data_IF_491874876581
#
_entry.id   IF_491874876581
#
_cell.length_a   1.000
_cell.length_b   1.000
_cell.length_c   1.000
_cell.angle_alpha   90.00
_cell.angle_beta   90.00
_cell.angle_gamma   90.00
#
_symmetry.space_group_name_H-M   'P 1'
#
loop_
_entity.id
_entity.type
_entity.pdbx_description
1 polymer ?
#
# COMPACT_ATOMS: atom_id res chain seq x y z
N UNK A 1 12.33 31.49 -16.15
CA UNK A 1 12.81 30.79 -17.50
C UNK A 1 14.40 30.88 -17.70
N UNK A 2 14.88 32.29 -17.26
CA UNK A 2 16.10 32.54 -17.25
C UNK A 2 16.99 31.53 -15.92
N UNK A 3 17.01 31.53 -14.92
CA UNK A 3 16.90 30.74 -13.60
C UNK A 3 17.59 28.94 -14.28
N UNK A 4 15.96 28.60 -14.96
CA UNK A 4 16.69 27.69 -15.82
C UNK A 4 17.66 27.09 -16.85
N UNK A 5 17.72 28.55 -18.01
CA UNK A 5 18.52 28.88 -18.85
C UNK A 5 20.02 28.81 -18.54
N UNK A 6 19.78 29.33 -16.90
CA UNK A 6 21.10 29.66 -16.58
C UNK A 6 21.54 28.16 -16.09
N UNK A 7 20.53 27.16 -15.67
CA UNK A 7 21.04 26.25 -14.67
C UNK A 7 21.57 25.00 -16.20
N UNK A 8 20.96 25.21 -17.00
CA UNK A 8 21.22 24.21 -18.03
C UNK A 8 22.42 24.83 -18.98
N UNK A 9 22.83 25.83 -19.44
CA UNK A 9 23.38 26.35 -20.04
C UNK A 9 25.47 26.88 -19.16
N UNK A 10 25.63 27.08 -18.15
CA UNK A 10 26.33 28.01 -17.10
C UNK A 10 27.12 26.72 -16.70
N UNK A 11 27.12 25.03 -17.07
CA UNK A 11 27.97 24.31 -16.62
C UNK A 11 28.80 24.18 -17.89
N UNK A 12 30.06 25.28 -17.98
CA UNK A 12 30.75 24.85 -18.52
C UNK A 12 31.48 23.49 -19.58
N UNK A 13 31.09 22.59 -19.29
CA UNK A 13 31.23 21.68 -20.37
C UNK A 13 29.82 20.93 -20.86
N UNK A 14 29.26 21.36 -20.99
CA UNK A 14 27.67 20.70 -21.53
C UNK A 14 28.06 20.72 -23.26
N UNK A 15 28.66 21.28 -23.65
CA UNK A 15 29.19 21.54 -25.24
C UNK A 15 27.97 22.24 -26.06
N UNK A 16 27.07 22.69 -25.25
CA UNK A 16 26.05 23.60 -26.06
C UNK A 16 25.91 24.85 -26.14
N UNK A 17 25.75 25.66 -27.18
CA UNK A 17 26.18 26.85 -27.02
C UNK A 17 24.60 27.41 -26.97
N UNK A 18 24.80 28.62 -25.85
CA UNK A 18 23.13 29.36 -25.67
C UNK A 18 22.73 29.89 -27.15
N UNK A 19 23.64 30.40 -27.59
CA UNK A 19 23.19 31.03 -29.05
C UNK A 19 22.13 29.82 -29.70
N UNK A 20 22.27 29.15 -29.57
CA UNK A 20 21.27 28.30 -30.34
C UNK A 20 19.73 28.32 -29.30
N UNK A 21 19.22 28.57 -28.54
CA UNK A 21 17.93 29.69 -27.88
C UNK A 21 17.35 30.88 -28.87
N UNK A 22 18.14 31.05 -29.65
CA UNK A 22 18.05 32.03 -30.65
C UNK A 22 18.07 31.88 -31.83
N UNK A 23 17.81 30.65 -32.63
CA UNK A 23 17.40 29.53 -33.64
C UNK A 23 15.66 29.83 -33.70
N UNK A 24 15.44 30.68 -34.82
CA UNK A 24 13.83 30.92 -34.88
C UNK A 24 13.33 30.01 -35.56
N UNK A 25 13.88 28.79 -36.44
CA UNK A 25 13.65 27.83 -36.80
C UNK A 25 13.35 26.78 -36.12
N UNK A 26 13.96 25.99 -35.33
CA UNK A 26 13.98 25.33 -34.23
C UNK A 26 13.16 25.92 -32.83
N UNK A 27 12.96 27.34 -32.46
CA UNK A 27 12.35 27.45 -31.17
C UNK A 27 11.11 28.66 -31.74
N UNK A 28 10.61 28.12 -32.70
CA UNK A 28 9.47 29.79 -33.55
C UNK A 28 8.51 29.70 -32.48
N UNK A 29 8.48 29.66 -31.23
CA UNK A 29 7.34 29.73 -30.14
C UNK A 29 7.84 29.78 -28.82
N UNK A 30 7.48 30.38 -28.06
CA UNK A 30 7.72 30.44 -26.13
C UNK A 30 7.49 28.88 -25.84
N UNK A 31 6.46 28.53 -26.01
CA UNK A 31 5.99 26.90 -25.60
C UNK A 31 7.34 25.76 -25.98
N UNK A 32 7.46 26.18 -27.45
CA UNK A 32 8.62 25.16 -28.35
C UNK A 32 9.96 25.44 -27.42
N UNK A 33 10.60 26.78 -26.91
CA UNK A 33 12.10 26.83 -26.28
C UNK A 33 11.69 26.78 -24.93
N UNK A 34 10.46 26.72 -24.33
CA UNK A 34 10.24 26.55 -23.21
C UNK A 34 10.42 24.46 -22.89
N UNK A 35 9.75 24.13 -23.28
CA UNK A 35 9.59 22.49 -23.85
C UNK A 35 11.50 21.98 -23.18
N UNK A 36 11.74 23.15 -24.54
CA UNK A 36 13.50 22.30 -24.85
C UNK A 36 13.92 22.73 -23.58
N UNK A 37 13.99 23.92 -23.03
CA UNK A 37 15.00 23.73 -21.85
C UNK A 37 14.35 23.17 -20.47
N UNK A 38 13.49 22.92 -20.86
CA UNK A 38 12.67 21.68 -19.16
C UNK A 38 13.31 20.44 -19.81
N UNK A 39 13.26 19.86 -21.23
CA UNK A 39 14.01 18.40 -21.23
C UNK A 39 15.29 18.68 -20.79
N UNK A 40 16.12 19.68 -21.37
CA UNK A 40 17.24 19.72 -21.19
C UNK A 40 17.39 20.02 -19.73
N UNK A 41 16.95 20.62 -19.08
CA UNK A 41 17.34 20.44 -17.52
C UNK A 41 17.03 19.71 -16.55
N UNK A 42 16.21 18.38 -16.97
CA UNK A 42 16.12 17.29 -16.54
C UNK A 42 17.54 16.76 -17.11
N UNK A 43 17.42 16.28 -17.86
CA UNK A 43 18.87 15.61 -18.80
C UNK A 43 19.73 16.06 -18.09
N UNK A 44 20.66 17.52 -17.96
CA UNK A 44 21.70 18.08 -17.86
C UNK A 44 21.99 17.99 -16.19
N UNK A 45 20.90 18.36 -15.26
CA UNK A 45 20.61 17.88 -13.55
C UNK A 45 21.15 16.58 -13.16
N UNK A 46 21.07 15.72 -13.90
CA UNK A 46 21.04 13.78 -13.70
C UNK A 46 22.75 13.56 -14.19
N UNK A 47 22.69 14.26 -15.55
CA UNK A 47 24.11 14.06 -16.00
C UNK A 47 25.32 14.67 -15.45
N UNK A 48 24.87 16.34 -15.00
CA UNK A 48 26.38 16.61 -14.72
C UNK A 48 26.90 16.63 -13.18
N UNK A 49 25.80 15.47 -12.54
CA UNK A 49 26.52 15.40 -11.11
C UNK A 49 26.96 13.88 -10.87
N UNK A 50 26.67 13.07 -12.36
CA UNK A 50 27.68 11.84 -12.75
C UNK A 50 29.04 11.65 -13.23
N UNK A 51 29.36 13.32 -13.72
CA UNK A 51 30.73 13.75 -14.10
C UNK A 51 31.30 14.31 -12.67
N UNK A 52 30.91 15.24 -11.87
CA UNK A 52 31.43 15.76 -10.96
C UNK A 52 32.02 14.85 -9.92
N UNK A 53 31.26 13.56 -9.47
CA UNK A 53 32.02 12.88 -8.48
C UNK A 53 33.09 11.87 -9.08
N UNK A 54 33.22 11.59 -10.40
CA UNK A 54 33.77 10.89 -10.98
C UNK A 54 35.16 11.54 -10.82
N UNK A 55 35.77 12.82 -11.07
CA UNK A 55 36.68 13.96 -11.12
C UNK A 55 37.31 13.93 -9.35
N UNK A 56 36.05 14.08 -8.57
CA UNK A 56 36.41 13.64 -6.87
C UNK A 56 36.59 12.32 -6.91
N UNK A 57 37.93 11.67 -7.03
CA UNK A 57 38.56 10.55 -7.01
C UNK A 57 38.59 9.98 -5.35
N UNK A 58 38.52 9.20 -4.96
CA UNK A 58 38.42 7.99 -3.55
C UNK A 58 37.43 8.41 -2.55
N UNK A 59 36.95 7.24 -2.30
CA UNK A 59 36.29 7.29 -1.34
C UNK A 59 34.63 6.56 -1.86
N UNK A 60 34.66 5.24 -1.80
CA UNK A 60 33.72 4.32 -1.81
C UNK A 60 32.78 4.17 -2.69
N UNK A 61 33.11 3.82 -4.11
CA UNK A 61 32.61 3.42 -5.40
C UNK A 61 31.80 2.61 -5.20
N UNK A 62 30.90 2.00 -4.96
CA UNK A 62 29.59 0.91 -5.38
C UNK A 62 28.20 1.49 -5.58
N UNK A 63 27.88 2.99 -5.42
CA UNK A 63 26.34 3.36 -5.54
C UNK A 63 25.89 4.25 -6.27
N UNK A 64 26.84 5.07 -7.48
CA UNK A 64 27.02 6.30 -7.72
C UNK A 64 26.19 6.26 -9.28
N UNK A 65 26.39 4.91 -9.79
CA UNK A 65 25.49 4.89 -10.88
C UNK A 65 24.14 4.26 -11.52
N UNK A 66 22.75 4.86 -10.07
CA UNK A 66 22.05 3.85 -9.24
C UNK A 66 20.97 3.65 -10.86
N UNK A 67 20.87 4.96 -11.11
CA UNK A 67 19.37 5.69 -12.13
C UNK A 67 19.91 6.12 -13.19
N UNK A 68 19.55 5.07 -14.07
CA UNK A 68 19.80 5.64 -15.85
C UNK A 68 18.75 7.06 -16.03
N UNK A 69 18.85 7.83 -16.93
CA UNK A 69 18.06 9.15 -17.18
C UNK A 69 17.05 8.96 -17.53
N UNK A 70 16.90 7.77 -18.39
CA UNK A 70 15.32 7.49 -18.94
C UNK A 70 14.64 6.87 -17.84
N UNK A 71 14.89 6.21 -17.05
CA UNK A 71 14.31 5.54 -15.68
C UNK A 71 13.72 6.98 -14.75
N UNK A 72 14.76 7.86 -14.83
CA UNK A 72 14.24 9.00 -13.76
C UNK A 72 13.23 9.73 -14.70
N UNK A 73 13.29 10.00 -16.07
CA UNK A 73 12.09 10.97 -16.62
C UNK A 73 11.32 9.80 -16.48
N UNK A 74 10.98 8.85 -16.98
CA UNK A 74 9.67 8.02 -16.28
C UNK A 74 9.21 7.96 -15.27
N UNK A 75 10.28 8.08 -14.23
CA UNK A 75 9.43 8.09 -12.75
C UNK A 75 8.78 9.39 -12.73
N UNK A 76 9.45 10.27 -12.80
CA UNK A 76 9.20 11.73 -12.29
C UNK A 76 7.97 12.10 -13.23
N UNK A 77 7.64 11.78 -14.58
CA UNK A 77 6.55 11.67 -15.26
C UNK A 77 5.27 10.42 -14.79
N UNK A 78 6.13 9.82 -14.19
CA UNK A 78 4.59 9.23 -13.53
C UNK A 78 4.10 10.00 -12.31
N UNK A 79 5.08 10.57 -11.31
CA UNK A 79 4.61 11.03 -10.27
C UNK A 79 4.77 12.52 -10.33
N UNK A 80 4.60 13.00 -11.88
CA UNK A 80 3.92 14.11 -12.07
C UNK A 80 2.34 14.21 -12.59
N UNK A 81 2.08 13.08 -13.28
CA UNK A 81 0.91 12.66 -14.13
C UNK A 81 -0.12 12.35 -12.74
N UNK A 82 0.29 11.39 -11.91
CA UNK A 82 -0.32 10.83 -10.56
C UNK A 82 -1.02 12.01 -9.65
N UNK A 83 0.24 12.93 -9.45
CA UNK A 83 -0.04 14.35 -8.79
C UNK A 83 -1.18 15.20 -9.62
N UNK A 84 -1.19 15.48 -10.64
CA UNK A 84 -2.17 16.00 -11.26
C UNK A 84 -3.77 15.25 -11.00
N UNK A 85 -3.58 13.71 -11.14
CA UNK A 85 -4.83 13.47 -11.25
C UNK A 85 -5.50 13.43 -9.93
N UNK A 86 -4.40 13.32 -8.76
CA UNK A 86 -5.19 13.58 -7.15
C UNK A 86 -4.76 14.88 -7.14
N UNK A 87 -4.92 16.04 -8.12
CA UNK A 87 -4.70 17.58 -7.34
C UNK A 87 -4.36 18.20 -6.53
N UNK A 88 -3.13 17.36 -6.72
CA UNK A 88 -2.00 17.85 -4.96
C UNK A 88 -0.84 17.94 -5.69
N UNK A 89 -0.32 19.06 -4.79
CA UNK A 89 1.46 19.05 -5.20
C UNK A 89 2.24 18.44 -4.18
N UNK A 90 1.89 17.91 -3.42
CA UNK A 90 2.65 17.02 -2.61
C UNK A 90 3.07 15.45 -2.86
N UNK A 91 4.28 15.46 -2.57
CA UNK A 91 4.46 13.61 -2.63
C UNK A 91 4.36 12.38 -1.23
N UNK A 92 2.76 12.56 -1.49
CA UNK A 92 2.55 11.63 -0.12
C UNK A 92 2.46 10.43 -0.02
N UNK A 93 3.72 9.62 0.24
CA UNK A 93 3.95 8.42 0.57
C UNK A 93 3.13 7.45 0.71
N UNK A 94 1.34 7.77 1.85
CA UNK A 94 0.55 6.74 1.45
C UNK A 94 -0.88 6.86 0.34
N UNK A 95 -0.25 8.16 -0.49
CA UNK A 95 -1.02 8.75 -1.86
C UNK A 95 -0.49 7.45 -2.98
N UNK A 96 0.59 7.27 -2.91
CA UNK A 96 1.51 6.48 -4.02
C UNK A 96 0.55 5.56 -4.46
N UNK A 97 -0.09 5.32 -5.90
CA UNK A 97 -0.49 4.57 -6.38
C UNK A 97 -2.50 4.19 -6.27
N UNK A 98 -2.86 5.48 -5.60
CA UNK A 98 -4.06 5.49 -5.25
C UNK A 98 -4.68 6.48 -6.80
N UNK A 99 -4.24 6.80 -7.42
CA UNK A 99 -4.65 7.77 -8.62
C UNK A 99 -5.65 6.99 -10.01
N UNK A 100 -5.68 5.67 -9.24
CA UNK A 100 -6.08 4.58 -10.35
C UNK A 100 -7.41 4.40 -10.01
N UNK A 101 -8.11 4.00 -10.86
CA UNK A 101 -9.74 3.40 -10.82
C UNK A 101 -9.88 2.40 -9.79
N UNK A 102 -11.00 2.72 -8.66
CA UNK A 102 -11.03 1.94 -7.70
C UNK A 102 -11.09 0.37 -7.95
N UNK A 103 -11.96 -0.21 -9.18
CA UNK A 103 -11.25 -2.18 -9.32
C UNK A 103 -9.80 -2.13 -9.77
N UNK A 104 -9.06 -1.64 -9.91
CA UNK A 104 -7.82 -1.76 -10.11
C UNK A 104 -7.08 -1.60 -8.72
N UNK A 105 -6.88 -0.83 -7.64
CA UNK A 105 -7.28 -1.25 -6.48
C UNK A 105 -7.64 -2.42 -5.61
N UNK A 106 -8.43 -2.79 -6.14
CA UNK A 106 -9.54 -3.75 -5.33
C UNK A 106 -8.91 -4.96 -5.26
N UNK A 107 -8.54 -5.12 -7.14
CA UNK A 107 -8.00 -6.45 -7.71
C UNK A 107 -6.44 -6.69 -7.00
N UNK A 108 -5.85 -5.14 -7.08
CA UNK A 108 -4.29 -5.52 -6.97
C UNK A 108 -4.25 -5.57 -5.25
N UNK A 109 -4.66 -4.77 -4.53
CA UNK A 109 -5.18 -5.82 -2.83
C UNK A 109 -5.27 -6.93 -2.72
N UNK A 110 -6.23 -7.29 -3.38
CA UNK A 110 -6.98 -8.36 -3.34
C UNK A 110 -5.99 -9.94 -3.98
N UNK A 111 -5.60 -9.52 -4.98
CA UNK A 111 -4.28 -10.75 -5.52
C UNK A 111 -3.55 -10.61 -4.36
N UNK A 112 -2.69 -9.54 -3.99
CA UNK A 112 -1.14 -9.53 -2.82
C UNK A 112 -1.91 -10.11 -1.54
N UNK A 113 -3.36 -9.88 -1.17
CA UNK A 113 -3.70 -10.43 -0.19
C UNK A 113 -3.96 -12.37 0.22
N UNK A 114 -4.35 -12.21 -1.03
CA UNK A 114 -5.17 -13.51 -1.31
C UNK A 114 -3.76 -14.73 -1.84
N UNK A 115 -2.55 -14.09 -2.50
CA UNK A 115 -1.18 -14.85 -2.75
C UNK A 115 -1.09 -15.05 -1.41
N UNK A 116 -0.84 -13.86 -0.66
CA UNK A 116 0.33 -14.32 0.77
C UNK A 116 -0.51 -14.81 2.02
N UNK A 117 -1.72 -15.32 2.05
CA UNK A 117 -2.56 -15.80 2.56
C UNK A 117 -2.96 -17.40 2.34
N UNK A 118 -3.04 -17.25 0.98
CA UNK A 118 -2.95 -18.36 0.52
C UNK A 118 -1.79 -19.23 0.54
N UNK A 119 -0.63 -18.31 0.42
CA UNK A 119 0.59 -19.33 0.43
C UNK A 119 0.68 -19.65 2.19
N UNK A 120 0.60 -18.56 2.93
CA UNK A 120 0.68 -18.98 4.48
C UNK A 120 -0.30 -20.30 4.88
N UNK A 121 -1.74 -20.34 4.36
CA UNK A 121 -2.71 -21.28 4.45
C UNK A 121 -2.49 -22.82 3.90
N UNK A 122 -1.76 -22.63 2.75
CA UNK A 122 -1.28 -23.79 2.13
C UNK A 122 -0.08 -24.20 3.07
N UNK A 123 0.83 -23.65 3.40
CA UNK A 123 2.22 -24.52 3.80
C UNK A 123 1.79 -24.46 5.51
N UNK A 124 0.38 -23.95 6.04
CA UNK A 124 0.42 -24.09 7.58
C UNK A 124 -0.46 -25.87 7.69
N UNK A 125 -1.82 -25.59 6.54
CA UNK A 125 -2.23 -27.22 6.67
C UNK A 125 -1.57 -28.02 5.66
N UNK A 126 -1.14 -27.34 4.74
CA UNK A 126 -0.10 -28.61 3.96
C UNK A 126 0.89 -29.30 4.96
N UNK A 127 1.71 -28.31 5.75
CA UNK A 127 2.32 -29.26 6.82
C UNK A 127 2.05 -30.15 7.69
N UNK A 128 0.66 -29.38 8.25
CA UNK A 128 -0.42 -30.08 9.05
C UNK A 128 -0.40 -31.61 8.29
N UNK A 129 -1.45 -31.62 7.30
CA UNK A 129 -1.75 -32.76 6.79
C UNK A 129 -0.91 -33.85 6.35
N UNK A 130 0.64 -33.53 5.85
CA UNK A 130 1.73 -33.91 5.63
C UNK A 130 2.36 -35.03 6.91
N UNK A 131 1.87 -34.37 7.89
CA UNK A 131 2.71 -35.13 9.21
C UNK A 131 1.80 -35.98 10.11
N UNK A 132 0.54 -35.81 9.63
CA UNK A 132 -0.94 -36.59 10.15
C UNK A 132 -1.42 -37.58 9.19
N UNK A 133 -1.00 -37.48 8.04
CA UNK A 133 -1.59 -38.45 7.17
C UNK A 133 -0.41 -38.82 6.03
N UNK A 134 0.57 -38.38 6.01
CA UNK A 134 1.87 -38.35 5.10
C UNK A 134 1.98 -37.34 3.55
N UNK A 135 3.04 -37.73 3.06
CA UNK A 135 3.61 -36.20 2.02
C UNK A 135 2.12 -36.29 1.34
N UNK A 136 1.82 -36.94 0.42
CA UNK A 136 0.62 -36.85 -0.75
C UNK A 136 -0.70 -36.33 -0.54
N UNK A 137 -1.00 -36.25 0.81
CA UNK A 137 -1.95 -35.67 1.65
C UNK A 137 -1.72 -34.44 1.95
N UNK A 138 -0.71 -34.64 2.45
CA UNK A 138 -0.04 -32.85 2.70
C UNK A 138 0.15 -31.90 1.08
N UNK A 139 0.44 -32.45 -0.06
CA UNK A 139 0.34 -32.02 -0.80
C UNK A 139 -1.08 -31.15 -1.20
N UNK A 140 -1.86 -32.31 -1.44
CA UNK A 140 -3.38 -32.03 -1.50
C UNK A 140 -3.86 -30.89 -0.51
N UNK A 141 -4.24 -30.92 0.58
CA UNK A 141 -4.00 -30.07 1.64
C UNK A 141 -3.41 -28.69 1.46
N UNK A 142 -2.22 -28.36 0.99
CA UNK A 142 -1.46 -27.44 0.80
C UNK A 142 -2.15 -26.43 -0.16
N UNK A 143 -2.33 -27.71 -1.72
CA UNK A 143 -3.04 -26.82 -2.51
C UNK A 143 -4.60 -26.33 -2.55
N UNK A 144 -5.15 -27.14 -2.11
CA UNK A 144 -7.07 -27.42 -1.63
C UNK A 144 -6.96 -25.97 -0.89
N UNK A 145 -6.63 -26.06 0.01
CA UNK A 145 -6.53 -24.64 1.21
C UNK A 145 -5.34 -23.13 1.17
N UNK A 146 -4.66 -23.71 0.05
CA UNK A 146 -3.73 -22.06 0.01
C UNK A 146 -4.69 -21.91 -0.90
N UNK A 147 -5.94 -22.10 -2.29
CA UNK A 147 -6.52 -21.60 -3.44
C UNK A 147 -7.69 -21.17 -3.19
N UNK A 148 -7.97 -21.84 -1.83
CA UNK A 148 -9.31 -21.70 -1.55
C UNK A 148 -9.72 -20.64 -0.29
N UNK A 149 -8.50 -20.77 0.79
CA UNK A 149 -8.07 -19.43 1.46
C UNK A 149 -7.78 -18.51 0.81
N UNK A 150 -6.57 -18.57 -0.32
CA UNK A 150 -6.35 -17.03 -0.94
C UNK A 150 -7.21 -16.59 -1.86
N UNK A 151 -8.11 -17.33 -2.21
CA UNK A 151 -9.07 -16.89 -3.15
C UNK A 151 -10.14 -16.09 -2.50
N UNK A 152 -10.87 -16.67 -1.30
CA UNK A 152 -11.66 -16.09 -0.25
C UNK A 152 -11.17 -14.86 0.23
N UNK A 153 -9.96 -14.66 0.84
CA UNK A 153 -9.57 -13.65 1.69
C UNK A 153 -9.58 -12.77 0.44
N UNK A 154 -8.60 -13.22 -0.34
CA UNK A 154 -8.09 -11.74 -1.59
C UNK A 154 -9.71 -11.46 -2.28
N UNK A 155 -10.88 -12.00 -2.57
CA UNK A 155 -12.07 -11.06 -3.20
C UNK A 155 -12.46 -10.46 -1.98
N UNK A 156 -12.19 -10.90 -0.68
CA UNK A 156 -12.84 -10.46 0.96
C UNK A 156 -12.19 -8.94 0.54
N UNK A 157 -10.77 -9.21 0.83
CA UNK A 157 -10.04 -7.30 1.00
C UNK A 157 -10.42 -6.84 0.03
N UNK A 158 -10.11 -7.44 -1.22
CA UNK A 158 -10.41 -6.79 -1.99
C UNK A 158 -11.88 -5.75 -2.24
N UNK A 159 -12.68 -6.28 -2.33
CA UNK A 159 -14.44 -6.02 -2.27
C UNK A 159 -14.43 -4.95 -0.86
N UNK A 160 -13.97 -5.59 0.45
CA UNK A 160 -13.68 -4.22 1.68
C UNK A 160 -12.87 -2.94 1.21
N UNK A 161 -12.01 -3.24 0.42
CA UNK A 161 -10.70 -1.96 -0.22
C UNK A 161 -12.05 -1.28 -0.66
N UNK A 162 -13.25 -1.72 -1.82
CA UNK A 162 -14.12 -1.10 -2.71
C UNK A 162 -15.25 -0.46 -2.11
N UNK A 163 -15.64 -1.37 -0.73
CA UNK A 163 -15.97 -0.82 0.26
C UNK A 163 -16.02 0.56 1.08
N UNK A 164 -15.15 0.49 1.60
CA UNK A 164 -14.27 1.54 2.60
C UNK A 164 -13.92 2.93 1.64
N UNK A 165 -13.73 2.79 0.96
CA UNK A 165 -13.53 3.96 0.01
C UNK A 165 -14.96 4.86 -0.28
N UNK A 166 -15.83 4.25 -0.30
CA UNK A 166 -16.94 5.01 -0.55
C UNK A 166 -17.85 5.42 0.37
N UNK A 167 -17.41 4.83 1.96
CA UNK A 167 -18.23 5.36 3.25
C UNK A 167 -17.35 6.44 3.89
N UNK A 168 -18.36 7.46 3.67
CA UNK A 168 -17.58 8.84 3.99
C UNK A 168 -18.02 9.19 5.24
N UNK A 169 -18.41 8.21 6.42
CA UNK A 169 -18.79 8.92 7.65
C UNK A 169 -18.07 7.92 8.60
N UNK A 170 -16.64 7.66 8.40
CA UNK A 170 -15.22 7.15 9.28
C UNK A 170 -14.27 8.03 8.72
N UNK A 171 -14.08 9.31 8.69
CA UNK A 171 -12.21 9.87 8.02
C UNK A 171 -11.87 9.46 6.96
N UNK A 172 -10.71 10.01 6.24
CA UNK A 172 -10.11 9.62 5.93
C UNK A 172 -9.37 8.25 5.86
N UNK A 173 -9.80 6.92 5.53
CA UNK A 173 -9.24 5.88 6.36
C UNK A 173 -8.11 5.33 5.98
N UNK A 174 -7.66 6.24 5.15
CA UNK A 174 -5.77 5.61 4.92
C UNK A 174 -4.92 7.05 5.28
N UNK A 175 -5.44 7.67 5.47
CA UNK A 175 -4.55 8.69 6.17
C UNK A 175 -3.38 8.07 7.46
N UNK A 176 -2.16 8.26 7.68
CA UNK A 176 -1.51 8.02 8.53
C UNK A 176 -2.09 8.19 9.67
N UNK A 177 -2.61 7.72 10.90
CA UNK A 177 -3.32 8.45 11.94
C UNK A 177 -2.28 8.74 12.89
N UNK A 178 -1.68 9.72 13.81
CA UNK A 178 -1.17 9.87 14.53
C UNK A 178 -2.09 10.45 16.14
N UNK A 179 -2.52 8.69 15.69
CA UNK A 179 -2.86 8.41 17.09
C UNK A 179 -2.77 7.85 17.81
N UNK A 180 -2.31 8.72 19.50
CA UNK A 180 -1.72 8.10 20.11
C UNK A 180 -2.58 7.20 21.32
N UNK A 181 -2.18 6.17 21.93
CA UNK A 181 -3.38 5.32 22.95
C UNK A 181 -2.72 6.22 24.24
N UNK A 182 -3.72 6.84 24.32
CA UNK A 182 -3.81 7.40 26.23
C UNK A 182 -3.81 6.30 27.03
N UNK A 183 -2.43 6.25 27.90
CA UNK A 183 -2.51 6.09 28.90
C UNK A 183 -3.67 6.33 29.96
N UNK A 184 -3.85 7.77 30.11
CA UNK A 184 -3.43 8.52 30.97
C UNK A 184 -4.96 9.28 31.48
N UNK A 185 -5.83 8.49 30.37
CA UNK A 185 -7.59 8.73 30.46
C UNK A 185 -8.07 8.18 29.48
N UNK A 186 -9.38 7.51 29.60
CA UNK A 186 -10.44 7.52 29.01
C UNK A 186 -11.16 8.60 28.65
N UNK A 187 -11.87 8.87 27.85
CA UNK A 187 -12.33 9.96 26.82
C UNK A 187 -14.02 9.23 25.68
N UNK A 188 -15.03 9.63 27.01
CA UNK A 188 -16.34 9.48 27.14
C UNK A 188 -16.73 9.26 25.93
N UNK A 189 -16.32 10.66 25.19
CA UNK A 189 -17.12 11.48 23.81
C UNK A 189 -16.36 10.49 23.03
N UNK A 190 -15.08 10.55 22.79
CA UNK A 190 -14.21 9.93 21.57
C UNK A 190 -14.98 8.57 21.33
N UNK A 191 -15.24 7.80 22.03
CA UNK A 191 -16.18 6.01 22.41
C UNK A 191 -17.74 6.63 21.68
N UNK A 192 -18.37 7.00 22.34
CA UNK A 192 -19.68 7.82 21.58
C UNK A 192 -19.53 8.59 20.49
N UNK A 193 -18.81 9.01 19.73
CA UNK A 193 -18.65 9.68 18.50
C UNK A 193 -18.55 8.93 17.35
N UNK A 194 -17.44 7.66 17.92
CA UNK A 194 -16.73 6.76 17.23
C UNK A 194 -18.02 5.54 17.57
N UNK A 195 -18.92 5.37 17.99
CA UNK A 195 -19.27 4.34 18.62
C UNK A 195 -19.89 3.70 17.14
N UNK A 196 -21.12 4.38 16.73
CA UNK A 196 -21.92 4.09 15.51
C UNK A 196 -21.36 3.85 14.11
N UNK A 197 -20.36 4.97 13.93
CA UNK A 197 -19.55 4.51 12.32
C UNK A 197 -18.59 3.17 12.58
N UNK A 198 -18.37 2.87 13.74
CA UNK A 198 -17.26 1.75 13.92
C UNK A 198 -17.97 0.45 14.17
N UNK A 199 -19.12 0.16 14.83
CA UNK A 199 -20.09 -0.57 14.72
C UNK A 199 -21.07 -1.21 13.37
N UNK A 200 -21.26 0.25 12.73
CA UNK A 200 -22.04 -0.16 11.25
C UNK A 200 -20.29 -0.72 10.37
N UNK A 201 -19.65 0.00 10.26
CA UNK A 201 -18.58 -0.50 9.51
C UNK A 201 -17.75 -2.10 9.71
N UNK A 202 -17.54 -2.30 11.32
CA UNK A 202 -17.75 -3.36 11.14
C UNK A 202 -18.56 -4.89 11.14
N UNK A 203 -19.71 -3.98 11.43
CA UNK A 203 -21.20 -5.19 11.00
C UNK A 203 -21.04 -5.18 9.23
N UNK A 204 -20.89 -4.44 8.62
CA UNK A 204 -20.99 -4.52 7.48
C UNK A 204 -19.67 -5.10 6.59
N UNK A 205 -18.73 -4.86 7.39
CA UNK A 205 -17.18 -5.56 6.97
C UNK A 205 -17.57 -6.78 7.54
N UNK A 206 -17.82 -7.63 8.75
CA UNK A 206 -18.72 -8.62 9.15
C UNK A 206 -19.73 -9.36 7.83
N UNK A 207 -20.88 -8.67 7.15
CA UNK A 207 -21.66 -9.37 6.50
C UNK A 207 -21.19 -9.73 5.39
N UNK A 208 -20.29 -8.88 4.78
CA UNK A 208 -19.21 -9.20 3.13
C UNK A 208 -18.60 -10.65 3.61
N UNK A 209 -18.01 -10.29 4.62
CA UNK A 209 -17.06 -11.51 4.95
C UNK A 209 -17.86 -13.16 4.88
N UNK A 210 -18.69 -13.03 6.24
CA UNK A 210 -19.63 -13.75 6.14
C UNK A 210 -20.35 -14.50 4.85
N UNK A 211 -20.50 -13.67 3.92
CA UNK A 211 -21.37 -14.34 2.55
C UNK A 211 -20.34 -14.68 1.35
N UNK A 212 -19.08 -13.77 1.64
CA UNK A 212 -18.14 -14.52 0.50
C UNK A 212 -17.96 -15.69 0.84
N UNK A 213 -17.35 -16.01 2.30
CA UNK A 213 -17.13 -17.13 2.38
C UNK A 213 -18.37 -18.28 2.70
N UNK A 214 -19.46 -18.31 2.90
CA UNK A 214 -20.59 -18.67 3.00
C UNK A 214 -20.82 -18.90 1.54
N UNK A 215 -20.98 -18.51 0.84
CA UNK A 215 -21.58 -18.70 -0.78
C UNK A 215 -20.28 -19.43 -1.57
N UNK A 216 -18.64 -19.14 -1.44
CA UNK A 216 -17.56 -19.78 -1.61
C UNK A 216 -17.50 -21.17 -0.95
N UNK A 217 -17.80 -21.07 0.15
CA UNK A 217 -17.59 -23.17 0.48
C UNK A 217 -19.09 -23.87 0.42
N UNK A 218 -20.36 -22.82 -0.05
CA UNK A 218 -21.54 -23.41 -0.64
C UNK A 218 -21.25 -24.36 -1.72
N UNK A 219 -20.60 -23.14 -2.53
CA UNK A 219 -20.06 -23.62 -3.94
C UNK A 219 -19.40 -24.51 -4.28
N UNK A 220 -18.25 -24.75 -3.53
CA UNK A 220 -17.27 -25.96 -3.04
C UNK A 220 -18.12 -27.23 -2.97
N UNK A 221 -18.85 -27.36 -2.24
CA UNK A 221 -19.44 -28.10 -1.47
C UNK A 221 -20.41 -28.87 -2.54
N UNK A 222 -20.95 -27.62 -3.25
CA UNK A 222 -22.01 -28.64 -4.29
C UNK A 222 -21.38 -29.19 -5.32
N UNK A 223 -20.14 -28.12 -5.53
CA UNK A 223 -18.94 -28.95 -6.70
C UNK A 223 -18.56 -30.46 -6.16
N UNK A 224 -18.23 -30.84 -5.02
CA UNK A 224 -18.09 -32.07 -4.50
C UNK A 224 -19.48 -32.92 -4.41
N UNK A 225 -20.23 -32.71 -4.73
CA UNK A 225 -21.41 -33.57 -4.69
C UNK A 225 -22.59 -33.71 -3.40
N UNK A 226 -21.82 -32.69 -2.62
CA UNK A 226 -22.65 -32.66 -1.17
C UNK A 226 -24.21 -32.27 -1.33
N UNK A 227 -25.37 -32.82 -0.44
CA UNK A 227 -26.39 -32.63 -0.79
C UNK A 227 -26.74 -31.35 0.03
N UNK A 228 -27.91 -30.93 -0.28
CA UNK A 228 -28.53 -29.78 0.18
C UNK A 228 -28.56 -29.38 1.91
N UNK A 229 -29.20 -30.59 2.61
CA UNK A 229 -28.80 -30.96 3.77
C UNK A 229 -27.69 -30.91 4.43
N UNK A 230 -26.29 -31.28 3.94
CA UNK A 230 -25.19 -30.53 4.37
C UNK A 230 -24.73 -29.15 4.00
N UNK A 231 -24.90 -28.97 2.66
CA UNK A 231 -24.54 -27.44 2.46
C UNK A 231 -25.53 -26.50 3.31
N UNK A 232 -26.38 -26.17 3.69
CA UNK A 232 -27.40 -25.12 4.54
C UNK A 232 -26.97 -25.15 5.50
N UNK A 233 -26.57 -25.81 6.60
CA UNK A 233 -26.26 -25.53 8.30
C UNK A 233 -24.78 -25.02 7.89
N UNK A 234 -23.78 -25.48 7.75
CA UNK A 234 -22.61 -25.51 7.25
C UNK A 234 -22.53 -23.26 6.85
N UNK A 235 -23.55 -23.51 5.44
CA UNK A 235 -23.54 -22.29 5.04
C UNK A 235 -23.85 -21.11 5.85
N UNK A 236 -24.90 -21.23 6.86
CA UNK A 236 -25.54 -20.24 8.00
C UNK A 236 -24.40 -19.98 8.92
N UNK A 237 -23.78 -21.42 9.40
CA UNK A 237 -22.72 -21.21 10.11
C UNK A 237 -21.79 -19.96 9.93
N UNK A 238 -21.46 -20.44 8.89
CA UNK A 238 -20.01 -19.53 8.05
C UNK A 238 -20.74 -17.88 8.12
N UNK A 239 -21.64 -18.05 7.84
CA UNK A 239 -22.15 -16.54 7.75
C UNK A 239 -22.36 -15.75 9.02
N UNK A 240 -22.96 -16.44 10.10
CA UNK A 240 -23.31 -16.08 11.00
C UNK A 240 -21.64 -15.90 11.80
N UNK A 241 -21.49 -16.39 11.57
CA UNK A 241 -19.20 -16.43 12.02
C UNK A 241 -19.26 -15.19 12.06
N UNK A 242 -19.12 -14.94 10.33
CA UNK A 242 -18.84 -13.65 9.51
C UNK A 242 -19.13 -12.39 10.14
N UNK A 243 -20.08 -12.61 10.14
CA UNK A 243 -21.33 -11.42 11.16
C UNK A 243 -20.89 -11.05 12.20
N UNK A 244 -20.82 -12.07 13.14
CA UNK A 244 -20.43 -12.04 14.67
C UNK A 244 -19.34 -11.42 14.93
N UNK A 245 -17.80 -12.23 14.22
CA UNK A 245 -16.68 -11.54 14.42
C UNK A 245 -16.68 -10.16 13.65
N UNK A 246 -17.08 -9.54 12.45
CA UNK A 246 -17.56 -8.11 12.30
C UNK A 246 -17.82 -7.14 13.42
N UNK A 247 -19.30 -7.76 14.01
CA UNK A 247 -19.60 -7.04 15.02
C UNK A 247 -18.81 -7.00 16.44
N UNK A 248 -17.92 -7.82 16.87
CA UNK A 248 -17.08 -7.81 17.58
C UNK A 248 -15.83 -7.05 16.90
N UNK A 249 -15.32 -6.70 16.40
CA UNK A 249 -14.10 -6.18 16.12
C UNK A 249 -14.55 -5.16 15.88
N UNK A 250 -15.90 -4.23 15.58
CA UNK A 250 -16.92 -2.94 15.17
C UNK A 250 -17.04 -2.48 16.67
N UNK A 251 -17.42 -3.09 17.80
CA UNK A 251 -17.53 -3.45 19.21
C UNK A 251 -16.20 -2.99 20.06
N UNK A 252 -15.24 -3.83 19.53
CA UNK A 252 -13.69 -3.44 20.19
C UNK A 252 -13.22 -2.12 19.91
N UNK A 253 -13.66 -2.05 18.66
CA UNK A 253 -12.85 -0.77 18.32
C UNK A 253 -13.60 1.10 18.18
N UNK A 254 -14.64 1.38 18.64
CA UNK A 254 -16.08 1.54 19.50
C UNK A 254 -15.02 2.09 20.28
N UNK A 255 -15.05 1.13 21.23
CA UNK A 255 -14.60 1.12 22.46
C UNK A 255 -13.17 1.41 22.72
N UNK A 256 -12.33 1.21 22.01
CA UNK A 256 -10.76 1.27 22.18
C UNK A 256 -10.89 3.08 21.47
N UNK A 257 -11.83 3.58 20.68
CA UNK A 257 -11.82 4.92 20.56
C UNK A 257 -12.06 5.76 21.78
N UNK A 258 -12.45 5.44 23.30
CA UNK A 258 -12.35 5.52 24.63
C UNK A 258 -10.83 6.21 24.56
N UNK A 259 -9.66 5.68 24.37
CA UNK A 259 -8.22 5.35 24.84
C UNK A 259 -7.48 6.53 23.55
N UNK A 260 -7.83 6.97 22.17
CA UNK A 260 -7.45 7.42 21.28
C UNK A 260 -6.92 8.99 21.68
N UNK A 261 -5.63 9.65 21.64
CA UNK A 261 -5.68 10.94 21.29
C UNK A 261 -5.40 11.52 20.05
N UNK A 262 -5.87 12.41 19.70
CA UNK A 262 -5.09 12.89 18.20
C UNK A 262 -4.00 14.06 18.59
N UNK A 263 -2.83 13.72 18.06
CA UNK A 263 -1.64 14.32 18.53
C UNK A 263 -1.62 15.93 16.88
N UNK A 264 -1.60 16.75 17.08
CA UNK A 264 -1.95 17.74 16.43
C UNK A 264 -0.99 17.95 15.21
N UNK A 265 -0.68 18.32 13.90
CA UNK A 265 -0.27 17.68 12.98
C UNK A 265 0.96 19.14 12.50
N UNK A 266 1.28 19.78 13.66
CA UNK A 266 2.01 20.54 13.58
C UNK A 266 3.54 20.46 14.11
N UNK A 267 3.61 19.48 14.87
CA UNK A 267 4.93 18.93 15.22
C UNK A 267 5.83 17.47 14.53
N UNK A 268 5.31 16.92 13.67
CA UNK A 268 6.13 16.18 13.42
C UNK A 268 6.58 16.33 12.13
N UNK A 269 7.95 16.40 12.51
CA UNK A 269 9.39 16.16 11.68
C UNK A 269 9.50 15.38 10.54
N UNK A 270 9.63 15.54 9.31
CA UNK A 270 10.08 15.13 8.50
C UNK A 270 9.41 13.43 7.63
N UNK A 271 8.91 13.57 6.60
CA UNK A 271 8.31 12.05 6.08
C UNK A 271 9.12 11.15 6.18
N UNK A 272 10.08 10.88 6.26
CA UNK A 272 10.61 9.04 6.48
C UNK A 272 10.37 8.92 8.14
N UNK A 273 10.72 9.64 9.00
CA UNK A 273 10.27 10.05 10.32
C UNK A 273 8.56 9.58 10.42
N UNK A 274 7.97 9.56 10.26
CA UNK A 274 6.78 9.23 9.57
C UNK A 274 5.97 7.71 9.19
N UNK A 275 6.85 7.63 8.29
CA UNK A 275 7.21 6.55 7.83
C UNK A 275 7.17 5.02 8.82
N UNK A 276 8.76 5.27 8.87
CA UNK A 276 9.29 4.66 9.78
C UNK A 276 8.15 4.30 10.81
N UNK A 277 8.05 5.32 11.94
CA UNK A 277 7.14 5.41 13.12
C UNK A 277 5.83 4.85 12.75
N UNK A 278 4.92 5.10 11.40
CA UNK A 278 4.09 4.54 11.13
C UNK A 278 4.07 2.77 10.72
N UNK A 279 4.78 2.39 10.72
CA UNK A 279 5.38 0.91 9.81
C UNK A 279 5.68 0.26 11.55
N UNK A 280 6.12 1.03 12.64
CA UNK A 280 6.26 0.41 13.46
C UNK A 280 5.04 -0.28 14.73
N UNK A 281 4.26 1.34 14.02
CA UNK A 281 2.86 1.22 14.96
C UNK A 281 1.83 0.12 13.92
N UNK A 282 1.70 -0.21 13.10
CA UNK A 282 1.42 -0.78 12.37
C UNK A 282 1.74 -2.08 12.47
N UNK A 283 2.93 -2.85 12.39
CA UNK A 283 3.13 -4.29 12.75
C UNK A 283 2.83 -4.84 13.84
N UNK A 284 3.18 -3.92 15.42
CA UNK A 284 2.88 -4.16 16.58
C UNK A 284 1.26 -4.18 16.56
N UNK A 285 0.38 -3.17 15.99
CA UNK A 285 -1.08 -3.92 15.76
C UNK A 285 -1.55 -5.15 15.02
N UNK A 286 -0.84 -5.65 14.20
CA UNK A 286 -0.62 -6.52 13.38
C UNK A 286 -0.59 -7.76 13.97
N UNK A 287 0.96 -7.67 14.12
CA UNK A 287 1.08 -8.70 15.46
C UNK A 287 -0.02 -9.39 16.49
N UNK A 288 -0.39 -8.38 17.36
CA UNK A 288 -1.10 -8.18 18.23
C UNK A 288 -2.42 -8.54 18.10
N UNK A 289 -3.01 -8.20 17.02
CA UNK A 289 -4.42 -8.49 16.54
C UNK A 289 -4.43 -10.15 16.03
N UNK A 290 -3.57 -10.19 15.24
CA UNK A 290 -3.04 -11.60 14.47
C UNK A 290 -2.93 -12.83 15.95
N UNK A 291 -2.30 -12.12 16.62
CA UNK A 291 -2.28 -13.28 18.27
C UNK A 291 -3.46 -13.62 18.69
N UNK A 292 -4.23 -12.35 18.99
CA UNK A 292 -5.92 -12.41 20.03
C UNK A 292 -6.58 -13.04 18.84
N UNK A 293 -6.24 -13.01 17.62
CA UNK A 293 -7.37 -13.89 16.81
C UNK A 293 -6.65 -15.18 16.31
N UNK A 294 -5.86 -15.50 16.72
CA UNK A 294 -5.16 -16.54 15.97
C UNK A 294 -4.95 -17.82 17.50
N UNK A 295 -4.79 -16.74 18.41
CA UNK A 295 -4.87 -18.01 20.21
C UNK A 295 -6.67 -18.22 19.97
N UNK A 296 -6.83 -17.04 19.86
CA UNK A 296 -8.86 -17.34 20.17
C UNK A 296 -9.52 -18.55 19.03
N UNK A 297 -9.69 -18.31 17.90
CA UNK A 297 -9.75 -19.37 16.78
C UNK A 297 -8.83 -20.21 16.87
N UNK A 298 -7.20 -20.83 17.07
CA UNK A 298 -6.75 -22.35 16.95
C UNK A 298 -7.33 -22.66 18.35
N UNK A 299 -7.45 -22.21 19.47
CA UNK A 299 -8.04 -22.72 20.86
C UNK A 299 -9.32 -23.40 20.48
N UNK A 300 -10.38 -22.85 19.90
CA UNK A 300 -11.83 -23.35 19.73
C UNK A 300 -11.60 -24.20 18.36
N UNK A 301 -10.99 -24.31 17.59
CA UNK A 301 -10.73 -25.48 16.42
C UNK A 301 -10.11 -26.46 17.58
N UNK A 302 -8.80 -26.47 18.49
CA UNK A 302 -8.13 -27.40 18.96
C UNK A 302 -9.15 -28.50 19.64
N UNK A 303 -10.19 -27.71 20.63
CA UNK A 303 -11.01 -27.97 20.91
C UNK A 303 -12.16 -28.86 20.66
N UNK A 304 -12.84 -28.58 19.56
CA UNK A 304 -13.84 -28.56 18.67
C UNK A 304 -13.39 -29.90 18.13
N UNK A 305 -11.95 -30.24 17.37
CA UNK A 305 -11.43 -31.82 16.48
C UNK A 305 -10.44 -32.45 17.54
N UNK A 306 -10.63 -32.10 19.06
CA UNK A 306 -9.84 -33.11 20.04
C UNK A 306 -8.20 -32.78 19.77
N UNK A 307 -7.72 -31.91 19.03
CA UNK A 307 -6.36 -31.99 18.47
C UNK A 307 -5.36 -30.35 18.32
N UNK A 308 -4.96 -30.16 19.39
CA UNK A 308 -3.91 -29.37 19.91
C UNK A 308 -3.49 -29.15 18.55
N UNK A 309 -2.58 -30.01 17.58
CA UNK A 309 -1.73 -29.59 16.32
C UNK A 309 -2.56 -29.16 15.38
N UNK A 310 -3.92 -29.52 15.10
CA UNK A 310 -4.84 -28.86 14.29
C UNK A 310 -5.48 -27.00 14.68
N UNK A 311 -5.53 -26.91 16.27
CA UNK A 311 -5.80 -26.13 16.89
C UNK A 311 -4.75 -25.07 16.38
N UNK A 312 -3.35 -25.57 16.77
CA UNK A 312 -2.35 -24.60 15.95
C UNK A 312 -2.15 -23.64 14.76
N UNK A 313 -2.66 -25.08 13.88
CA UNK A 313 -2.81 -24.38 12.28
C UNK A 313 -3.34 -23.50 12.22
N UNK A 314 -4.75 -24.02 12.61
CA UNK A 314 -5.65 -23.19 12.19
C UNK A 314 -5.83 -21.83 12.88
N UNK A 315 -5.05 -22.12 13.80
CA UNK A 315 -4.74 -20.79 14.93
C UNK A 315 -3.70 -19.79 13.92
N UNK A 316 -2.85 -19.98 13.35
CA UNK A 316 -1.31 -19.72 12.87
C UNK A 316 -2.54 -18.82 11.15
N UNK A 317 -3.35 -20.01 10.64
CA UNK A 317 -3.55 -19.45 9.74
C UNK A 317 -4.36 -18.50 9.85
N UNK A 318 -5.77 -18.24 10.86
CA UNK A 318 -6.58 -17.24 10.99
C UNK A 318 -5.76 -15.92 11.12
N UNK A 319 -4.76 -16.37 12.21
CA UNK A 319 -4.10 -14.83 12.43
C UNK A 319 -3.25 -14.09 11.80
N UNK A 320 -2.74 -14.82 11.01
CA UNK A 320 -2.03 -14.32 9.66
C UNK A 320 -3.06 -13.54 8.38
N UNK A 321 -3.84 -14.73 8.45
CA UNK A 321 -5.03 -13.83 7.04
C UNK A 321 -5.62 -12.85 8.24
N UNK A 322 -6.54 -12.70 9.16
CA UNK A 322 -6.54 -11.17 9.49
C UNK A 322 -5.28 -10.37 9.07
N UNK A 323 -4.18 -10.47 9.59
CA UNK A 323 -3.06 -9.64 10.18
C UNK A 323 -3.00 -8.84 8.47
N UNK A 324 -2.64 -9.72 7.45
CA UNK A 324 -2.34 -9.34 6.30
C UNK A 324 -3.28 -8.48 5.88
N UNK A 325 -5.22 -8.94 6.07
CA UNK A 325 -5.84 -8.53 5.53
C UNK A 325 -6.52 -7.16 6.00
N UNK A 326 -6.32 -6.70 7.57
CA UNK A 326 -6.12 -5.62 8.17
C UNK A 326 -5.62 -4.83 7.58
N UNK A 327 -4.12 -5.18 7.81
CA UNK A 327 -2.83 -4.63 7.32
C UNK A 327 -2.90 -4.32 6.01
N UNK A 328 -3.21 -4.56 4.89
CA UNK A 328 -3.57 -3.78 3.39
C UNK A 328 -5.01 -2.46 4.30
N UNK A 329 -5.68 -2.46 4.86
CA UNK A 329 -6.09 -1.39 5.40
C UNK A 329 -5.55 0.02 5.96
N UNK A 330 -4.39 -0.75 6.12
CA UNK A 330 -3.75 0.95 6.89
C UNK A 330 -2.92 1.69 5.89
N UNK A 331 -2.60 2.81 6.00
CA UNK A 331 -2.07 3.85 5.04
C UNK A 331 -1.11 3.23 4.70
N UNK A 332 -0.39 2.22 5.46
CA UNK A 332 1.27 1.55 5.47
C UNK A 332 1.18 0.48 4.27
N UNK A 333 0.03 -0.46 4.94
CA UNK A 333 -0.38 -1.88 4.10
C UNK A 333 -0.78 -1.03 2.64
N UNK A 334 -1.34 -0.61 2.35
CA UNK A 334 -1.66 -0.22 1.15
C UNK A 334 -0.56 0.59 0.56
N UNK A 335 0.26 1.49 1.16
CA UNK A 335 1.16 2.10 0.56
C UNK A 335 2.39 0.94 0.12
N UNK A 336 2.39 -0.42 0.35
CA UNK A 336 3.74 -1.62 0.59
C UNK A 336 2.79 -2.02 -0.95
N UNK A 337 1.63 -2.71 -0.45
CA UNK A 337 0.61 -3.23 -2.15
C UNK A 337 0.88 -2.34 -3.10
N UNK A 338 0.56 -1.01 -2.86
CA UNK A 338 0.26 -0.06 -4.22
C UNK A 338 1.57 0.18 -4.91
N UNK A 339 2.35 0.95 -3.68
CA UNK A 339 3.71 1.08 -4.06
C UNK A 339 4.75 0.47 -4.33
N UNK A 340 4.98 -0.34 -2.98
CA UNK A 340 6.14 -1.00 -3.34
C UNK A 340 6.06 -2.49 -4.19
N UNK A 341 4.92 -3.14 -4.30
CA UNK A 341 4.89 -4.15 -5.00
C UNK A 341 4.12 -3.41 -6.15
N UNK A 342 3.20 -3.21 -6.43
CA UNK A 342 2.61 -3.35 -7.61
C UNK A 342 3.22 -2.06 -8.88
N UNK A 343 3.53 -0.64 -8.45
CA UNK A 343 4.21 0.34 -8.65
C UNK A 343 5.83 -0.09 -9.14
N UNK A 344 6.38 -1.00 -8.57
CA UNK A 344 7.82 -1.14 -8.53
C UNK A 344 7.80 -2.58 -10.22
N UNK A 345 6.85 -3.51 -9.60
CA UNK A 345 6.79 -4.40 -10.89
C UNK A 345 6.39 -4.00 -12.24
N UNK A 346 5.42 -3.18 -12.28
CA UNK A 346 5.05 -2.05 -13.09
C UNK A 346 6.28 -1.26 -13.51
N UNK A 347 7.58 -0.67 -13.13
CA UNK A 347 8.51 0.22 -13.55
C UNK A 347 7.86 1.37 -13.38
N UNK A 348 7.03 1.88 -12.77
CA UNK A 348 6.78 2.72 -12.59
C UNK A 348 7.53 3.86 -11.22
N UNK A 349 7.65 3.27 -10.62
CA UNK A 349 8.56 3.23 -9.25
C UNK A 349 9.71 3.33 -9.33
N UNK A 350 11.29 3.70 -8.66
CA UNK A 350 12.39 2.89 -7.95
C UNK A 350 12.30 1.97 -7.00
N UNK A 351 13.30 1.47 -7.32
CA UNK A 351 13.20 0.48 -6.46
C UNK A 351 13.76 1.09 -4.46
N UNK A 352 14.26 2.04 -4.64
CA UNK A 352 14.63 2.86 -3.36
C UNK A 352 13.88 4.37 -3.35
N UNK A 353 13.13 4.15 -3.36
CA UNK A 353 11.88 5.52 -3.34
C UNK A 353 12.80 6.92 -2.72
N UNK A 354 13.00 6.86 -1.52
CA UNK A 354 13.36 7.47 -0.39
C UNK A 354 14.69 8.31 -0.89
N UNK A 355 16.01 7.51 -1.81
CA UNK A 355 17.17 7.63 -2.07
C UNK A 355 17.03 8.59 -3.36
N UNK A 356 15.89 7.87 -3.76
CA UNK A 356 15.04 8.80 -5.92
C UNK A 356 14.88 9.87 -5.10
N UNK A 357 13.78 10.09 -3.84
CA UNK A 357 13.54 11.58 -3.75
C UNK A 357 14.35 12.52 -2.91
N UNK A 358 15.18 11.77 -2.31
CA UNK A 358 16.25 12.70 -1.45
C UNK A 358 17.95 13.10 -2.85
N UNK A 359 17.60 12.23 -3.65
CA UNK A 359 18.53 12.63 -5.04
C UNK A 359 17.97 13.81 -5.45
N UNK A 360 16.80 13.57 -6.15
CA UNK A 360 16.04 14.29 -6.89
C UNK A 360 15.60 15.74 -6.33
N UNK A 361 15.55 16.01 -4.45
CA UNK A 361 15.63 17.24 -3.79
C UNK A 361 16.96 17.95 -3.82
N UNK A 362 17.87 16.92 -3.93
CA UNK A 362 19.59 17.49 -3.64
C UNK A 362 20.16 17.67 -5.15
N UNK A 363 19.44 17.22 -6.57
CA UNK A 363 19.68 17.60 -7.69
C UNK A 363 18.92 18.99 -8.44
N UNK A 364 18.06 19.63 -6.85
CA UNK A 364 16.99 20.95 -7.16
C UNK A 364 15.59 20.50 -8.50
N UNK A 365 14.85 19.30 -8.65
CA UNK A 365 14.12 19.04 -9.33
C UNK A 365 12.83 19.28 -8.62
N UNK A 366 13.04 18.61 -6.96
CA UNK A 366 12.09 18.72 -6.25
C UNK A 366 13.00 20.08 -5.13
N UNK A 367 11.75 20.18 -4.40
CA UNK A 367 11.78 21.25 -2.98
C UNK A 367 11.10 20.29 -2.16
N UNK A 368 11.68 20.77 -0.83
CA UNK A 368 10.50 20.37 0.07
C UNK A 368 9.71 21.49 1.25
N UNK A 369 8.60 21.05 1.23
CA UNK A 369 7.50 21.91 1.73
C UNK A 369 6.95 21.55 3.09
N UNK A 370 7.54 21.70 4.45
CA UNK A 370 7.33 20.98 5.43
C UNK A 370 7.57 19.33 5.51
N UNK A 371 6.82 18.81 5.54
CA UNK A 371 7.39 17.17 5.41
C UNK A 371 7.49 16.93 4.28
N UNK A 372 6.89 17.31 2.87
CA UNK A 372 6.21 16.81 1.59
C UNK A 372 7.64 16.93 0.89
N UNK A 373 7.66 16.42 0.17
CA UNK A 373 8.14 16.83 -1.43
C UNK A 373 7.70 17.13 -2.63
N UNK A 374 7.83 18.26 -3.11
CA UNK A 374 7.07 18.81 -4.48
C UNK A 374 8.46 19.00 -5.37
N UNK A 375 7.40 19.02 -6.18
CA UNK A 375 8.30 19.58 -7.75
C UNK A 375 8.45 20.93 -7.49
N UNK A 376 9.34 21.42 -7.55
CA UNK A 376 10.54 23.33 -7.53
C UNK A 376 9.47 23.95 -8.85
N UNK A 377 9.24 23.80 -9.78
CA UNK A 377 8.70 24.41 -10.85
C UNK A 377 7.38 23.67 -11.48
N UNK A 378 5.92 24.10 -11.06
CA UNK A 378 4.59 24.00 -11.86
C UNK A 378 4.88 23.35 -13.15
N UNK A 379 5.24 24.47 -14.25
CA UNK A 379 5.67 24.68 -15.68
C UNK A 379 6.74 22.73 -16.19
N UNK A 380 7.88 22.49 -14.95
CA UNK A 380 8.21 21.05 -14.94
C UNK A 380 7.30 20.10 -14.49
N UNK A 381 6.60 20.28 -14.05
CA UNK A 381 5.38 19.11 -13.69
C UNK A 381 4.79 19.10 -14.73
N UNK A 382 4.31 20.25 -15.36
CA UNK A 382 3.14 19.91 -16.23
C UNK A 382 3.68 19.06 -17.44
N UNK A 383 5.03 19.77 -17.85
CA UNK A 383 5.98 19.42 -18.94
C UNK A 383 6.05 17.87 -18.92
N UNK A 384 6.31 16.88 -17.64
CA UNK A 384 7.06 15.86 -17.85
C UNK A 384 5.09 14.72 -17.38
N UNK A 385 4.61 15.68 -17.00
CA UNK A 385 2.80 14.68 -16.97
C UNK A 385 2.81 14.47 -18.84
N UNK A 386 2.88 15.69 -19.03
CA UNK A 386 2.66 15.44 -20.73
C UNK A 386 3.28 14.53 -21.79
N UNK A 387 4.85 14.68 -21.33
CA UNK A 387 5.78 13.78 -22.08
C UNK A 387 4.96 11.99 -22.03
N UNK A 388 4.81 12.14 -20.33
CA UNK A 388 4.11 10.59 -20.03
C UNK A 388 3.42 10.24 -20.57
N UNK A 389 2.49 11.14 -20.80
CA UNK A 389 0.92 11.13 -21.05
C UNK A 389 0.99 10.51 -22.56
N UNK A 390 1.74 10.50 -23.53
CA UNK A 390 2.03 10.44 -24.97
C UNK A 390 2.74 9.12 -25.49
N UNK A 391 3.30 8.28 -24.35
CA UNK A 391 3.76 7.06 -24.10
C UNK A 391 2.44 6.25 -24.01
#
# INVERSE_FOLDING_TARGET
MTTLARFAYESRRSGHDPSELLDAEKFGTQDALEKHLLDFFVRTAYERFLQDKSEEGEGNGAQDGRWDAAHVRRWLGYLAVHLTRLKTTDIEWWRLGTAMKLRWVMLRVGLTVGVASGLVAGLVFGAEGALLNGPAYGLTAAVVSGLADGAGLGLTFGLMHGFATKMRDGGPMFKPSHMEISRDGWEWRNMRDSFRPRVQGGLLGGLLFGLVWALGVAALNTLAGATWSVIWPFTGLLFAEGTGLGLALGLVAAVGAGFEKVIPQEKADASSDLLDTNRATVLKQLVTIGLVIGVGHGTLFGIAYDSALNGIGAGLAAGAAVALGIGSMTAWGRWVVLGRIWLRLTGRLPRDLDAFLRDAYARGVLRRQGAAYQFRHERLRTHLAEAYGKK
#
